data_IF_757775067475
#
_entry.id   IF_757775067475
#
_cell.length_a   1.000
_cell.length_b   1.000
_cell.length_c   1.000
_cell.angle_alpha   90.00
_cell.angle_beta   90.00
_cell.angle_gamma   90.00
#
_symmetry.space_group_name_H-M   'P 1'
#
loop_
_entity.id
_entity.type
_entity.pdbx_description
1 polymer ?
#
# COMPACT_ATOMS: atom_id res chain seq x y z
N UNK A 1 0.98 -7.06 -6.71
CA UNK A 1 0.77 -6.00 -7.32
C UNK A 1 0.09 -6.11 -8.98
N UNK A 2 -1.49 -5.40 -8.85
CA UNK A 2 -2.31 -5.20 -9.72
C UNK A 2 -1.30 -5.07 -11.26
N UNK A 3 -2.25 -5.79 -12.58
CA UNK A 3 -1.87 -4.72 -13.38
C UNK A 3 -1.92 -3.85 -13.99
N UNK A 4 -2.42 -2.80 -12.79
CA UNK A 4 -1.99 -1.43 -13.56
C UNK A 4 -0.95 -0.78 -13.22
N UNK A 5 -0.24 -1.30 -12.94
CA UNK A 5 1.21 -0.29 -12.49
C UNK A 5 1.97 -0.91 -14.19
N UNK A 6 1.69 -2.30 -14.50
CA UNK A 6 2.10 -2.24 -15.94
C UNK A 6 1.94 -2.01 -17.30
N UNK A 7 0.52 -1.71 -16.85
CA UNK A 7 -0.24 -1.19 -18.11
C UNK A 7 -0.09 -0.08 -18.28
N UNK A 8 -0.04 0.90 -17.10
CA UNK A 8 0.73 2.50 -16.88
C UNK A 8 2.22 2.44 -17.64
N UNK A 9 2.90 1.54 -17.72
CA UNK A 9 4.51 1.34 -18.22
C UNK A 9 4.14 0.89 -19.97
N UNK A 10 3.04 0.47 -20.51
CA UNK A 10 2.65 0.99 -22.05
C UNK A 10 2.69 -0.62 -22.17
N UNK A 11 2.64 -2.26 -21.30
CA UNK A 11 2.58 -3.25 -21.39
C UNK A 11 1.12 -3.81 -21.84
N UNK A 12 1.07 -4.62 -22.98
CA UNK A 12 -0.51 -5.47 -23.07
C UNK A 12 -0.69 -5.95 -21.79
N UNK A 13 -2.19 -6.59 -22.04
CA UNK A 13 -2.84 -7.11 -20.96
C UNK A 13 -2.92 -8.89 -20.94
N UNK A 14 -2.04 -9.52 -22.59
CA UNK A 14 -1.54 -10.67 -22.96
C UNK A 14 -0.69 -10.89 -22.74
N UNK A 15 0.79 -9.67 -22.44
CA UNK A 15 2.19 -9.70 -22.06
C UNK A 15 2.15 -10.34 -20.37
N UNK A 16 1.42 -9.70 -19.70
CA UNK A 16 1.21 -9.40 -18.24
C UNK A 16 0.78 -10.90 -18.35
N UNK A 17 -0.33 -11.49 -18.69
CA UNK A 17 -0.79 -12.49 -18.50
C UNK A 17 -0.23 -13.24 -18.48
N UNK A 18 0.80 -13.67 -19.79
CA UNK A 18 2.03 -14.54 -20.29
C UNK A 18 2.74 -14.91 -18.96
N UNK A 19 3.00 -13.59 -18.52
CA UNK A 19 4.38 -13.64 -17.64
C UNK A 19 3.53 -13.95 -16.22
N UNK A 20 2.30 -13.59 -15.62
CA UNK A 20 2.19 -14.35 -14.58
C UNK A 20 0.71 -15.10 -14.08
N UNK A 21 0.32 -15.11 -15.74
CA UNK A 21 -1.23 -15.89 -15.25
C UNK A 21 -0.70 -17.55 -14.94
N UNK A 22 0.40 -18.07 -15.74
CA UNK A 22 0.15 -19.77 -14.87
C UNK A 22 1.00 -19.77 -13.77
N UNK A 23 2.22 -18.68 -13.53
CA UNK A 23 3.11 -18.70 -12.49
C UNK A 23 2.60 -18.86 -11.04
N UNK A 24 1.75 -17.69 -11.02
CA UNK A 24 0.54 -17.30 -9.98
C UNK A 24 -0.11 -18.47 -9.83
N UNK A 25 -0.91 -19.21 -10.44
CA UNK A 25 -2.00 -20.04 -10.23
C UNK A 25 -0.79 -21.55 -9.39
N UNK A 26 0.20 -21.66 -9.94
CA UNK A 26 0.90 -22.65 -9.68
C UNK A 26 1.79 -22.30 -8.15
N UNK A 27 2.05 -21.38 -7.92
CA UNK A 27 2.59 -20.30 -6.67
C UNK A 27 1.19 -20.70 -5.53
N UNK A 28 -0.05 -20.08 -5.98
CA UNK A 28 -1.43 -20.64 -4.87
C UNK A 28 -1.08 -21.57 -4.82
N UNK A 29 -1.44 -22.63 -5.45
CA UNK A 29 -1.90 -23.79 -5.26
C UNK A 29 -0.44 -24.42 -4.14
N UNK A 30 0.60 -24.48 -4.11
CA UNK A 30 1.79 -24.96 -3.83
C UNK A 30 1.58 -23.96 -2.85
N UNK A 31 1.14 -22.96 -2.09
CA UNK A 31 1.22 -22.11 -1.12
C UNK A 31 0.38 -22.61 -0.04
N UNK A 32 -0.71 -23.14 -0.71
CA UNK A 32 -2.62 -23.72 0.01
C UNK A 32 -2.00 -25.56 0.57
N UNK A 33 -1.12 -26.03 -0.25
CA UNK A 33 -0.82 -27.48 0.40
C UNK A 33 0.21 -27.20 1.33
N UNK A 34 1.63 -26.49 1.09
CA UNK A 34 2.02 -26.66 1.65
C UNK A 34 2.29 -25.93 3.37
N UNK A 35 1.76 -24.38 3.28
CA UNK A 35 2.12 -23.85 4.08
C UNK A 35 0.90 -24.03 5.39
N UNK A 36 1.18 -23.10 6.54
CA UNK A 36 0.35 -23.78 7.71
C UNK A 36 -1.01 -23.15 7.45
N UNK A 37 -2.41 -23.59 8.00
CA UNK A 37 -3.48 -22.84 7.78
C UNK A 37 -3.93 -21.76 8.18
N UNK A 38 -3.58 -20.71 9.11
CA UNK A 38 -3.29 -19.45 9.36
C UNK A 38 -3.15 -18.77 8.34
N UNK A 39 -1.75 -18.94 7.41
CA UNK A 39 -1.13 -17.90 6.65
C UNK A 39 -1.92 -18.45 5.41
N UNK A 40 -2.54 -19.62 5.13
CA UNK A 40 -3.29 -19.86 4.29
C UNK A 40 -4.79 -18.92 3.50
N UNK A 41 -5.26 -19.17 4.84
CA UNK A 41 -6.59 -17.95 4.72
C UNK A 41 -6.63 -16.61 5.33
N UNK A 42 -5.08 -16.14 5.62
CA UNK A 42 -4.61 -14.81 5.25
C UNK A 42 -4.47 -14.26 4.25
N UNK A 43 -3.52 -15.19 3.51
CA UNK A 43 -3.53 -14.95 1.84
C UNK A 43 -4.85 -14.93 1.08
N UNK A 44 -5.89 -16.01 1.03
CA UNK A 44 -6.73 -16.05 0.94
C UNK A 44 -7.93 -14.85 0.68
N UNK A 45 -7.83 -14.49 1.96
CA UNK A 45 -8.02 -13.35 2.52
C UNK A 45 -7.49 -11.99 1.57
N UNK A 46 -6.27 -11.95 1.16
CA UNK A 46 -5.38 -10.84 0.76
C UNK A 46 -5.80 -10.81 -0.57
N UNK A 47 -5.61 -12.14 -1.23
CA UNK A 47 -5.90 -11.91 -2.83
C UNK A 47 -7.55 -11.52 -2.72
N UNK A 48 -8.28 -12.29 -1.82
CA UNK A 48 -9.59 -11.55 -2.23
C UNK A 48 -10.05 -10.33 -2.50
N UNK A 49 -9.66 -9.32 -1.40
CA UNK A 49 -9.42 -8.00 -0.87
C UNK A 49 -8.33 -7.29 -2.26
N UNK A 50 -7.64 -8.15 -3.14
CA UNK A 50 -6.73 -7.58 -3.90
C UNK A 50 -7.77 -7.50 -5.55
N UNK A 51 -8.23 -8.68 -5.59
CA UNK A 51 -9.32 -9.08 -6.87
C UNK A 51 -10.80 -8.29 -6.97
N UNK A 52 -11.20 -7.64 -5.13
CA UNK A 52 -12.11 -6.42 -5.40
C UNK A 52 -11.61 -5.34 -5.24
N UNK A 53 -10.09 -5.25 -5.56
CA UNK A 53 -9.62 -3.91 -5.62
C UNK A 53 -10.13 -2.79 -4.25
N UNK A 54 -10.14 -3.76 -3.24
CA UNK A 54 -10.21 -3.15 -1.52
C UNK A 54 -11.53 -2.26 -1.53
N UNK A 55 -12.35 -2.66 -2.35
CA UNK A 55 -13.94 -1.76 -2.16
C UNK A 55 -14.46 -1.55 -1.18
N UNK A 56 -14.17 -2.78 -0.25
CA UNK A 56 -14.24 -2.72 1.08
C UNK A 56 -14.20 -0.94 1.86
N UNK A 57 -13.03 -0.76 1.92
CA UNK A 57 -12.62 0.36 1.81
C UNK A 57 -12.86 1.61 1.74
N UNK A 58 -13.55 1.76 0.10
CA UNK A 58 -14.16 2.99 -0.42
C UNK A 58 -15.45 3.31 0.26
N UNK A 59 -16.30 1.85 1.11
CA UNK A 59 -17.61 2.03 1.15
C UNK A 59 -17.91 2.27 2.39
N UNK A 60 -16.64 1.87 3.43
CA UNK A 60 -16.62 2.10 4.61
C UNK A 60 -15.69 3.87 5.21
N UNK A 61 -16.32 4.93 4.72
CA UNK A 61 -15.45 5.92 5.10
C UNK A 61 -14.51 5.43 6.68
N UNK A 62 -13.03 6.53 6.06
CA UNK A 62 -12.39 6.81 7.61
C UNK A 62 -12.79 7.53 8.82
N UNK A 63 -12.65 6.98 9.88
CA UNK A 63 -13.52 7.50 11.00
C UNK A 63 -12.85 9.01 11.22
N UNK A 64 -13.75 9.88 11.99
CA UNK A 64 -13.38 11.33 11.77
C UNK A 64 -12.31 11.19 13.35
N UNK A 65 -10.89 10.93 12.53
CA UNK A 65 -9.99 11.02 13.65
C UNK A 65 -8.67 11.12 12.77
N UNK A 66 -7.62 11.60 13.52
CA UNK A 66 -6.04 11.92 12.74
C UNK A 66 -5.89 10.62 12.54
N UNK A 67 -5.87 10.86 11.10
CA UNK A 67 -5.37 9.57 10.18
C UNK A 67 -4.07 10.04 9.43
N UNK A 68 -3.26 8.93 9.69
CA UNK A 68 -1.95 9.48 9.13
C UNK A 68 -0.79 8.11 8.54
N UNK A 69 -0.98 8.41 7.70
CA UNK A 69 -0.49 7.28 6.54
C UNK A 69 1.43 7.39 6.37
N UNK A 70 2.28 6.87 6.29
CA UNK A 70 3.61 6.33 6.27
C UNK A 70 4.21 5.45 5.28
N UNK A 71 4.73 5.76 4.17
CA UNK A 71 5.03 5.15 3.31
C UNK A 71 6.88 5.64 2.57
N UNK A 72 7.29 4.21 2.83
CA UNK A 72 8.60 4.01 2.27
C UNK A 72 8.64 3.65 0.83
N UNK A 73 9.81 4.83 0.24
CA UNK A 73 9.69 5.02 -1.02
C UNK A 73 11.43 5.12 -1.55
N UNK A 74 11.81 4.30 -0.96
CA UNK A 74 13.52 4.12 -1.37
C UNK A 74 13.48 2.75 -2.30
N UNK A 75 13.89 3.15 -3.14
CA UNK A 75 14.30 2.01 -4.79
C UNK A 75 15.49 1.46 -3.98
N UNK A 76 15.39 -0.05 -3.43
CA UNK A 76 16.17 -0.41 -3.79
C UNK A 76 16.41 -2.27 -4.42
N UNK A 77 17.06 -2.64 -5.25
CA UNK A 77 17.40 -3.78 -5.87
C UNK A 77 16.94 -4.77 -5.21
N UNK A 78 17.61 -4.66 -3.66
CA UNK A 78 16.94 -5.99 -2.90
C UNK A 78 16.08 -6.74 -2.93
N UNK A 79 16.11 -7.83 -3.78
CA UNK A 79 15.92 -9.02 -3.38
C UNK A 79 14.25 -9.72 -3.98
N UNK A 80 15.20 -10.65 -4.79
CA UNK A 80 13.87 -11.91 -5.44
C UNK A 80 13.08 -11.56 -6.08
N UNK A 81 12.26 -10.78 -6.95
CA UNK A 81 10.90 -10.62 -7.57
C UNK A 81 11.84 -9.88 -8.85
N UNK A 82 13.01 -10.42 -9.33
CA UNK A 82 12.90 -10.11 -11.20
C UNK A 82 11.39 -10.23 -11.31
N UNK A 83 11.03 -9.27 -12.13
CA UNK A 83 10.14 -9.40 -13.53
C UNK A 83 10.36 -10.56 -14.33
N UNK A 84 9.01 -10.96 -14.45
CA UNK A 84 9.31 -12.26 -15.53
C UNK A 84 9.68 -10.83 -17.01
N UNK A 85 9.13 -10.07 -16.82
CA UNK A 85 9.14 -9.05 -18.01
C UNK A 85 10.34 -8.18 -17.84
N UNK A 86 10.79 -7.82 -19.07
CA UNK A 86 11.91 -6.87 -19.48
C UNK A 86 11.85 -5.97 -19.22
N UNK A 87 11.19 -5.16 -18.14
CA UNK A 87 11.38 -3.62 -17.72
C UNK A 87 11.82 -2.99 -16.55
N UNK A 88 11.81 -1.26 -17.00
CA UNK A 88 12.94 -1.05 -16.29
C UNK A 88 12.16 -0.90 -14.69
N UNK A 89 12.59 -1.90 -13.53
CA UNK A 89 11.97 -2.04 -12.54
C UNK A 89 11.83 -0.93 -10.98
N UNK A 90 13.19 0.25 -11.51
CA UNK A 90 12.75 1.38 -11.17
C UNK A 90 11.64 1.74 -11.86
N UNK A 91 11.54 2.09 -12.46
CA UNK A 91 10.87 3.19 -13.23
C UNK A 91 9.08 1.84 -13.01
N UNK A 92 9.02 1.09 -13.12
CA UNK A 92 8.07 0.49 -12.69
C UNK A 92 7.44 0.76 -10.61
N UNK A 93 8.57 0.39 -10.28
CA UNK A 93 8.17 0.93 -8.80
C UNK A 93 7.89 2.03 -8.63
N UNK A 94 8.57 3.27 -8.98
CA UNK A 94 7.66 4.61 -9.19
C UNK A 94 6.26 4.60 -9.62
N UNK A 95 5.96 3.79 -10.56
CA UNK A 95 4.36 4.28 -11.59
C UNK A 95 3.44 3.10 -10.50
N UNK A 96 4.54 2.56 -9.46
CA UNK A 96 3.40 1.78 -8.93
C UNK A 96 3.47 2.18 -7.41
N UNK A 97 4.28 2.72 -6.94
CA UNK A 97 4.34 3.75 -5.84
C UNK A 97 3.22 4.97 -5.73
N UNK A 98 3.25 5.53 -7.30
CA UNK A 98 2.68 6.81 -7.57
C UNK A 98 1.04 6.88 -7.18
N UNK A 99 0.74 5.70 -7.92
CA UNK A 99 -0.48 4.62 -8.29
C UNK A 99 -1.09 4.79 -6.92
N UNK A 100 -0.46 3.85 -5.44
CA UNK A 100 -0.66 3.76 -4.48
C UNK A 100 -1.11 4.75 -3.82
N UNK A 101 0.07 6.06 -4.08
CA UNK A 101 0.06 7.41 -3.22
C UNK A 101 -1.27 8.03 -3.41
N UNK A 102 -1.63 8.28 -4.97
CA UNK A 102 -2.90 8.95 -5.35
C UNK A 102 -4.13 7.54 -4.91
N UNK A 103 -4.32 6.72 -4.82
CA UNK A 103 -5.19 5.99 -4.03
C UNK A 103 -5.64 6.58 -2.25
N UNK A 104 -4.32 6.01 -1.68
CA UNK A 104 -4.22 6.63 0.01
C UNK A 104 -4.33 8.22 0.29
N UNK A 105 -4.20 9.04 -0.75
CA UNK A 105 -4.44 10.41 -0.80
C UNK A 105 -6.13 10.56 -0.98
N UNK A 106 -7.02 9.77 -2.00
CA UNK A 106 -8.06 9.50 -2.37
C UNK A 106 -8.71 9.28 -0.28
N UNK A 107 -8.54 8.30 -0.03
CA UNK A 107 -9.13 8.25 1.36
C UNK A 107 -8.93 9.08 2.65
N UNK A 108 -7.94 10.15 2.05
CA UNK A 108 -7.60 10.95 3.31
C UNK A 108 -7.88 12.37 2.87
N UNK A 109 -8.57 12.90 1.67
CA UNK A 109 -8.97 13.73 1.56
C UNK A 109 -10.14 14.37 2.01
N UNK A 110 -11.22 13.10 2.68
CA UNK A 110 -12.42 13.59 3.50
C UNK A 110 -12.28 13.68 4.83
N UNK A 111 -10.48 13.61 5.37
CA UNK A 111 -10.50 13.89 6.96
C UNK A 111 -9.98 15.09 7.30
N UNK A 112 -10.34 16.10 8.00
CA UNK A 112 -9.85 17.22 8.59
C UNK A 112 -8.58 16.96 8.92
N UNK A 113 -7.76 16.15 9.46
CA UNK A 113 -6.61 15.55 9.72
C UNK A 113 -5.85 13.98 9.28
N UNK A 114 -6.19 14.17 7.63
CA UNK A 114 -5.78 13.48 6.73
C UNK A 114 -4.02 13.24 6.70
N UNK A 115 -3.33 12.91 6.85
CA UNK A 115 -1.57 12.94 6.04
C UNK A 115 -1.14 12.33 5.10
N UNK A 116 -0.32 12.13 4.72
CA UNK A 116 0.51 11.31 3.70
C UNK A 116 2.31 11.63 3.76
N UNK A 117 2.80 11.02 4.44
CA UNK A 117 4.60 10.81 4.59
C UNK A 117 4.76 10.19 3.77
N UNK A 118 6.13 10.31 2.90
CA UNK A 118 6.56 9.27 1.59
C UNK A 118 8.09 9.58 2.20
N UNK A 119 8.47 8.90 2.50
CA UNK A 119 10.23 8.68 2.49
C UNK A 119 11.09 7.92 1.22
N UNK A 120 11.43 8.59 0.36
CA UNK A 120 12.25 8.34 -0.20
C UNK A 120 12.85 7.95 -0.11
N UNK A 121 14.02 7.90 1.23
CA UNK A 121 15.24 7.45 1.70
C UNK A 121 14.79 5.96 2.26
N UNK A 122 13.93 5.68 2.97
CA UNK A 122 13.33 4.16 3.45
C UNK A 122 13.64 3.14 2.39
N UNK A 123 13.64 2.42 2.45
CA UNK A 123 13.55 0.94 1.41
C UNK A 123 12.36 0.32 1.84
N UNK A 124 12.47 -0.84 2.48
CA UNK A 124 11.16 -1.32 3.44
C UNK A 124 10.61 -1.01 4.48
N UNK A 125 11.11 -0.51 5.07
CA UNK A 125 10.78 -0.71 6.82
C UNK A 125 11.28 1.00 7.19
N UNK A 126 10.14 1.85 7.07
CA UNK A 126 10.35 3.24 7.43
C UNK A 126 10.94 3.27 9.08
N UNK A 127 10.30 2.73 9.77
CA UNK A 127 10.53 2.52 11.27
C UNK A 127 11.75 2.23 11.67
N UNK A 128 12.64 1.28 10.75
CA UNK A 128 13.59 1.07 11.05
C UNK A 128 15.07 2.16 10.51
N UNK A 129 14.74 2.45 9.41
CA UNK A 129 15.52 3.32 8.21
C UNK A 129 15.15 4.46 8.71
N UNK A 130 13.94 5.06 8.98
CA UNK A 130 13.98 6.72 9.56
C UNK A 130 12.81 6.70 10.95
N UNK A 131 13.48 6.32 11.81
CA UNK A 131 12.27 5.74 13.16
C UNK A 131 11.95 7.46 13.64
N UNK A 132 13.11 8.79 13.67
CA UNK A 132 12.20 9.85 13.84
C UNK A 132 11.62 10.46 13.08
N UNK A 133 11.24 10.21 11.88
CA UNK A 133 9.47 10.44 11.15
C UNK A 133 8.48 9.41 11.75
N UNK A 134 8.86 8.34 12.29
CA UNK A 134 7.60 7.73 12.46
C UNK A 134 7.49 8.47 14.11
N UNK A 135 8.25 8.91 14.66
CA UNK A 135 7.70 9.20 16.20
C UNK A 135 7.17 10.44 15.57
N UNK A 136 7.75 11.43 14.98
CA UNK A 136 7.23 12.85 14.67
C UNK A 136 5.91 12.47 13.91
N UNK A 137 5.12 11.65 13.35
CA UNK A 137 4.23 11.49 12.86
C UNK A 137 3.15 11.00 14.28
N UNK A 138 3.59 10.29 14.81
CA UNK A 138 2.75 9.60 16.39
C UNK A 138 2.40 11.17 16.95
N UNK A 139 3.61 11.98 17.12
CA UNK A 139 3.34 12.98 18.10
C UNK A 139 2.26 14.20 17.55
N UNK A 140 3.00 14.15 16.07
CA UNK A 140 1.52 15.09 15.16
C UNK A 140 0.11 14.16 15.45
N UNK A 141 -0.38 13.65 14.90
CA UNK A 141 -1.05 12.67 15.42
C UNK A 141 -2.18 12.87 16.63
N UNK A 142 -0.97 12.76 17.98
CA UNK A 142 -1.57 13.18 19.29
C UNK A 142 -2.18 14.66 19.08
N UNK A 143 -1.08 15.71 19.13
CA UNK A 143 -1.86 17.00 18.41
C UNK A 143 -2.86 16.50 17.60
N UNK A 144 -3.16 16.24 16.75
CA UNK A 144 -4.41 16.58 16.20
C UNK A 144 -5.40 16.63 16.74
N UNK A 145 -5.29 14.93 17.33
CA UNK A 145 -6.09 14.60 18.10
C UNK A 145 -6.89 15.61 19.36
N UNK A 146 -5.78 15.99 19.97
CA UNK A 146 -6.11 17.10 20.89
C UNK A 146 -6.96 18.76 20.26
N UNK A 147 -6.74 19.09 18.97
CA UNK A 147 -7.16 19.98 18.55
C UNK A 147 -9.08 19.32 18.22
N UNK A 148 -8.98 18.22 17.46
CA UNK A 148 -10.60 17.86 17.39
C UNK A 148 -11.15 17.61 18.67
N UNK A 149 -10.88 17.15 20.15
CA UNK A 149 -11.19 17.10 21.23
C UNK A 149 -11.57 18.59 21.52
N UNK A 150 -10.98 19.84 21.62
CA UNK A 150 -11.04 21.13 21.73
C UNK A 150 -12.09 21.54 20.90
N UNK A 151 -12.17 21.50 19.82
CA UNK A 151 -13.17 22.44 18.66
C UNK A 151 -14.73 21.50 18.83
N UNK A 152 -14.72 20.22 18.96
CA UNK A 152 -16.08 19.86 19.64
C UNK A 152 -16.24 20.59 20.99
N UNK A 153 -15.64 20.77 22.44
CA UNK A 153 -16.13 21.12 23.38
C UNK A 153 -16.64 22.77 22.81
N UNK A 154 -16.07 23.15 22.25
CA UNK A 154 -16.49 24.40 22.00
C UNK A 154 -17.26 24.56 20.92
N UNK A 155 -17.93 23.92 20.47
CA UNK A 155 -19.36 23.71 19.04
C UNK A 155 -20.60 23.07 20.24
N UNK A 156 -20.40 23.16 21.87
CA UNK A 156 -21.69 22.64 22.11
C UNK A 156 -21.97 24.12 23.32
#
# INVERSE_FOLDING_TARGET
MGELPYLEMGLTRQQIDSAFGKPNNDFLEKLYSEMPKYYVEEVKISVHLTQTEFNECDRNPLPDVPVHFILAGGFSESGGDNSPLLCDLEKLFRVSENLKMKRYLQLLYPLKYGKLFYCSKSSHFVQTDEPDLVISCIKLALTDYEKIQTENKTSH
#
